data_IF_776892054995
#
_entry.id   IF_776892054995
#
_cell.length_a   1.000
_cell.length_b   1.000
_cell.length_c   1.000
_cell.angle_alpha   90.00
_cell.angle_beta   90.00
_cell.angle_gamma   90.00
#
_symmetry.space_group_name_H-M   'P 1'
#
loop_
_entity.id
_entity.type
_entity.pdbx_description
1 polymer ?
#
# COMPACT_ATOMS: atom_id res chain seq x y z
N UNK A 1 13.34 -15.53 12.35
CA UNK A 1 12.38 -15.22 13.30
C UNK A 1 10.83 -14.95 12.05
N UNK A 2 9.99 -15.98 11.78
CA UNK A 2 9.09 -15.24 10.79
C UNK A 2 7.83 -14.53 11.48
N UNK A 3 8.47 -13.28 11.05
CA UNK A 3 6.99 -12.54 11.34
C UNK A 3 5.77 -12.71 10.68
N UNK A 4 5.18 -13.35 11.45
CA UNK A 4 3.54 -13.99 11.47
C UNK A 4 2.48 -12.92 10.87
N UNK A 5 2.68 -13.03 9.81
CA UNK A 5 1.43 -12.42 8.63
C UNK A 5 0.02 -12.86 9.17
N UNK A 6 -0.11 -11.32 9.63
CA UNK A 6 -1.40 -11.12 10.42
C UNK A 6 -2.75 -10.59 9.42
N UNK A 7 -3.26 -11.47 9.21
CA UNK A 7 -3.98 -10.84 7.54
C UNK A 7 -5.42 -10.07 8.41
N UNK A 8 -5.48 -9.56 9.56
CA UNK A 8 -6.56 -8.76 10.17
C UNK A 8 -5.83 -7.32 10.42
N UNK A 9 -4.53 -7.42 10.82
CA UNK A 9 -3.80 -6.00 10.20
C UNK A 9 -3.57 -5.38 9.08
N UNK A 10 -3.20 -6.62 8.50
CA UNK A 10 -3.57 -6.01 6.54
C UNK A 10 -4.66 -5.97 5.86
N UNK A 11 -5.83 -5.94 6.69
CA UNK A 11 -6.90 -5.63 6.11
C UNK A 11 -6.74 -4.34 5.22
N UNK A 12 -7.04 -4.00 3.72
CA UNK A 12 -7.13 -2.48 3.28
C UNK A 12 -5.43 -2.27 2.96
N UNK A 13 -4.04 -3.14 2.92
CA UNK A 13 -3.07 -3.12 2.29
C UNK A 13 -2.95 -4.10 1.10
N UNK A 14 -2.61 -3.50 -0.31
CA UNK A 14 -2.46 -3.90 -1.20
C UNK A 14 -1.18 -3.80 -1.82
N UNK A 15 -0.82 -4.72 -3.17
CA UNK A 15 0.31 -4.55 -3.40
C UNK A 15 0.49 -3.31 -4.46
N UNK A 16 1.74 -2.55 -4.51
CA UNK A 16 2.05 -1.64 -5.48
C UNK A 16 1.33 -1.31 -6.59
N UNK A 17 1.43 -2.23 -7.29
CA UNK A 17 0.64 -2.33 -8.73
C UNK A 17 -0.37 -2.06 -8.50
N UNK A 18 -1.18 -3.12 -7.61
CA UNK A 18 -2.88 -2.99 -7.82
C UNK A 18 -3.18 -1.63 -7.00
N UNK A 19 -2.51 -0.86 -5.90
CA UNK A 19 -2.81 0.22 -5.57
C UNK A 19 -2.31 1.50 -6.48
N UNK A 20 -1.92 1.02 -7.54
CA UNK A 20 -1.01 1.73 -8.62
C UNK A 20 -2.72 2.18 -9.38
N UNK A 21 -2.86 0.73 -9.95
CA UNK A 21 -4.10 -0.14 -10.40
C UNK A 21 -5.34 1.17 -9.83
N UNK A 22 -5.73 1.44 -8.63
CA UNK A 22 -7.09 1.79 -7.89
C UNK A 22 -7.25 3.24 -7.94
N UNK A 23 -5.43 3.44 -7.44
CA UNK A 23 -5.63 5.01 -7.64
C UNK A 23 -5.26 5.64 -9.25
N UNK A 24 -5.25 5.25 -10.21
CA UNK A 24 -5.22 5.25 -11.68
C UNK A 24 -3.71 6.29 -11.18
N UNK A 25 -2.78 5.48 -11.12
CA UNK A 25 -1.45 6.37 -10.69
C UNK A 25 -0.84 5.42 -11.17
N UNK A 26 1.02 6.14 -11.68
CA UNK A 26 1.50 5.24 -11.71
C UNK A 26 2.44 4.54 -10.52
N UNK A 27 2.78 3.36 -10.42
CA UNK A 27 4.08 3.02 -9.31
C UNK A 27 4.81 3.69 -8.31
N UNK A 28 5.67 4.24 -9.49
CA UNK A 28 6.12 5.86 -9.24
C UNK A 28 6.10 6.71 -8.09
N UNK A 29 4.72 7.49 -8.69
CA UNK A 29 3.84 8.34 -8.18
C UNK A 29 3.52 7.40 -6.69
N UNK A 30 3.13 6.15 -6.41
CA UNK A 30 2.33 6.01 -5.46
C UNK A 30 4.16 5.67 -4.49
N UNK A 31 4.79 4.91 -4.80
CA UNK A 31 5.89 5.11 -4.39
C UNK A 31 6.46 6.39 -3.85
N UNK A 32 6.55 7.78 -4.52
CA UNK A 32 6.84 9.09 -4.07
C UNK A 32 5.64 9.58 -2.86
N UNK A 33 4.57 9.03 -3.01
CA UNK A 33 3.38 9.07 -1.79
C UNK A 33 4.09 8.30 -1.04
N UNK A 34 4.59 6.95 -0.86
CA UNK A 34 4.82 5.99 0.33
C UNK A 34 6.62 7.13 1.22
N UNK A 35 7.02 7.79 0.52
CA UNK A 35 8.39 8.20 0.95
C UNK A 35 7.81 9.41 1.38
N UNK A 36 6.75 9.99 1.08
CA UNK A 36 6.50 11.44 1.75
C UNK A 36 5.46 10.84 2.64
N UNK A 37 5.33 9.82 3.29
CA UNK A 37 4.48 9.41 4.07
C UNK A 37 3.43 9.87 3.93
N UNK A 38 2.78 10.34 3.06
CA UNK A 38 1.32 10.43 2.68
C UNK A 38 0.52 8.84 2.79
N UNK A 39 1.00 7.71 2.03
CA UNK A 39 0.91 6.39 1.97
C UNK A 39 1.23 5.67 3.25
N UNK A 40 0.59 4.98 3.67
CA UNK A 40 1.24 3.98 4.79
C UNK A 40 1.90 2.78 3.95
N UNK A 41 2.61 2.21 4.02
CA UNK A 41 3.30 1.10 3.33
C UNK A 41 4.11 0.40 4.32
N UNK A 42 3.64 -0.93 3.79
CA UNK A 42 4.94 -2.07 4.89
C UNK A 42 5.49 -3.36 3.97
N UNK A 43 6.65 -3.38 4.69
CA UNK A 43 7.69 -4.27 3.46
C UNK A 43 7.86 -5.30 4.13
N UNK A 44 7.12 -6.57 3.89
CA UNK A 44 7.21 -8.07 3.77
C UNK A 44 8.49 -8.87 3.69
N UNK A 45 9.68 -8.01 3.14
CA UNK A 45 10.72 -9.04 3.03
C UNK A 45 10.76 -8.83 0.79
N UNK A 46 12.05 -9.20 0.48
CA UNK A 46 11.83 -10.12 -1.14
C UNK A 46 11.27 -8.90 -1.93
N UNK A 47 11.58 -7.53 -1.69
CA UNK A 47 10.94 -6.73 -2.65
C UNK A 47 9.20 -6.32 -2.47
N UNK A 48 8.76 -7.26 -1.72
CA UNK A 48 7.30 -7.02 -1.53
C UNK A 48 7.17 -5.82 -0.17
N UNK A 49 6.59 -4.75 -1.15
CA UNK A 49 5.88 -3.60 -0.48
C UNK A 49 4.26 -3.90 -0.58
N UNK A 50 3.37 -3.92 0.39
CA UNK A 50 2.26 -3.67 0.45
C UNK A 50 1.69 -1.94 0.89
N UNK A 51 0.99 -1.21 0.03
CA UNK A 51 0.35 0.11 0.18
C UNK A 51 -1.06 -0.17 0.33
N UNK A 52 -1.54 0.85 1.29
CA UNK A 52 -2.70 0.95 2.02
C UNK A 52 -2.84 2.02 0.98
N UNK A 53 -4.09 1.99 0.32
CA UNK A 53 -4.58 3.34 -0.47
C UNK A 53 -5.01 4.45 0.24
N UNK A 54 -4.88 5.32 0.10
CA UNK A 54 -5.10 6.59 0.37
C UNK A 54 -7.26 6.90 -0.27
N UNK A 55 -7.97 6.10 0.10
CA UNK A 55 -9.44 5.90 -0.44
C UNK A 55 -9.68 7.36 0.22
N UNK A 56 -9.52 8.36 0.19
CA UNK A 56 -10.94 9.35 0.78
C UNK A 56 -12.33 8.73 0.50
N UNK A 57 -12.86 8.08 1.26
CA UNK A 57 -13.83 7.49 1.60
C UNK A 57 -14.72 9.57 1.42
N UNK A 58 -15.31 9.35 -0.48
CA UNK A 58 -16.18 10.11 -0.84
C UNK A 58 -17.48 9.55 -0.65
N UNK A 59 -17.62 9.27 0.42
CA UNK A 59 -19.33 9.23 0.58
C UNK A 59 -20.00 10.27 -0.37
N UNK A 60 -20.39 9.45 -1.43
CA UNK A 60 -21.35 9.60 -2.21
C UNK A 60 -22.93 10.35 -1.77
#
# INVERSE_FOLDING_TARGET
MAERFDPHEHQGFLELDECAARMNLPTTDVMALVKRRVLRAVSLGDELILVQPAIVSGAT
#
